data_IF_404728286264
#
_entry.id   IF_404728286264
#
_cell.length_a   1.000
_cell.length_b   1.000
_cell.length_c   1.000
_cell.angle_alpha   90.00
_cell.angle_beta   90.00
_cell.angle_gamma   90.00
#
_symmetry.space_group_name_H-M   'P 1'
#
loop_
_entity.id
_entity.type
_entity.pdbx_description
1 polymer ?
2 non-polymer ?
#
# COMPACT_ATOMS: atom_id res chain seq x y z
N UNK A 1 -15.94 -3.39 12.61
CA UNK A 1 -14.88 -4.26 12.11
C UNK A 1 -13.91 -3.46 11.25
N UNK A 2 -12.67 -3.37 11.69
CA UNK A 2 -11.65 -2.67 10.95
C UNK A 2 -10.27 -3.16 11.35
N UNK A 3 -9.86 -4.25 10.77
CA UNK A 3 -8.52 -4.74 11.01
C UNK A 3 -7.55 -3.91 10.15
N UNK A 4 -6.81 -3.05 10.79
CA UNK A 4 -5.96 -2.12 10.09
C UNK A 4 -4.58 -2.71 9.89
N UNK A 5 -4.12 -2.70 8.67
CA UNK A 5 -2.77 -3.14 8.39
C UNK A 5 -1.79 -2.12 8.98
N UNK A 6 -0.73 -2.61 9.52
CA UNK A 6 0.23 -1.78 10.16
C UNK A 6 1.39 -1.44 9.22
N UNK A 7 2.44 -0.83 9.77
CA UNK A 7 3.63 -0.49 9.04
C UNK A 7 4.22 -1.77 8.43
N UNK A 8 4.43 -2.75 9.29
CA UNK A 8 4.99 -4.05 8.92
C UNK A 8 4.19 -4.73 7.81
N UNK A 9 2.87 -4.65 7.92
CA UNK A 9 1.99 -5.31 6.95
C UNK A 9 2.17 -4.69 5.60
N UNK A 10 2.15 -3.36 5.55
CA UNK A 10 2.34 -2.64 4.31
C UNK A 10 3.71 -2.96 3.76
N UNK A 11 4.71 -2.92 4.65
CA UNK A 11 6.11 -3.22 4.31
C UNK A 11 6.23 -4.56 3.59
N UNK A 12 5.81 -5.63 4.25
CA UNK A 12 5.95 -6.97 3.72
C UNK A 12 5.21 -7.14 2.42
N UNK A 13 4.01 -6.61 2.36
CA UNK A 13 3.21 -6.69 1.16
C UNK A 13 3.87 -5.91 0.01
N UNK A 14 4.33 -4.72 0.30
CA UNK A 14 4.91 -3.85 -0.70
C UNK A 14 6.25 -4.41 -1.24
N UNK A 15 6.98 -5.12 -0.42
CA UNK A 15 8.19 -5.79 -0.90
C UNK A 15 7.79 -6.98 -1.78
N UNK A 16 6.73 -7.65 -1.38
CA UNK A 16 6.20 -8.83 -2.07
C UNK A 16 5.78 -8.50 -3.51
N UNK A 17 5.26 -7.30 -3.73
CA UNK A 17 4.85 -6.87 -5.07
C UNK A 17 6.02 -6.41 -5.94
N UNK A 18 7.21 -6.37 -5.37
CA UNK A 18 8.39 -6.03 -6.15
C UNK A 18 8.90 -7.28 -6.84
N UNK A 19 8.36 -8.41 -6.43
CA UNK A 19 8.75 -9.65 -6.98
C UNK A 19 9.58 -10.39 -5.98
N UNK A 20 10.86 -10.40 -6.19
CA UNK A 20 11.78 -11.07 -5.32
C UNK A 20 12.06 -10.19 -4.12
N UNK A 21 12.41 -10.80 -3.03
CA UNK A 21 12.71 -10.10 -1.83
C UNK A 21 14.11 -9.49 -1.93
N UNK A 22 14.17 -8.36 -2.54
CA UNK A 22 15.39 -7.59 -2.61
C UNK A 22 15.64 -7.02 -1.25
N UNK A 23 14.68 -6.29 -0.77
CA UNK A 23 14.77 -5.74 0.55
C UNK A 23 14.96 -4.27 0.52
N UNK A 24 14.03 -3.61 -0.08
CA UNK A 24 13.94 -2.19 -0.02
C UNK A 24 13.48 -1.90 1.39
N UNK A 25 14.39 -1.40 2.23
CA UNK A 25 14.07 -1.14 3.62
C UNK A 25 12.94 -0.16 3.79
N UNK A 26 11.85 -0.68 4.25
CA UNK A 26 10.62 0.03 4.44
C UNK A 26 10.21 -0.17 5.89
N UNK A 27 11.12 0.06 6.78
CA UNK A 27 10.87 -0.12 8.19
C UNK A 27 10.98 1.21 8.93
N UNK A 28 10.32 1.31 10.05
CA UNK A 28 10.33 2.53 10.81
C UNK A 28 9.28 3.46 10.27
N UNK A 29 9.68 4.66 9.95
CA UNK A 29 8.76 5.59 9.35
C UNK A 29 9.23 5.86 7.94
N UNK A 30 8.80 5.01 7.05
CA UNK A 30 9.18 5.09 5.64
C UNK A 30 8.08 5.75 4.85
N UNK A 31 7.13 6.31 5.55
CA UNK A 31 5.96 6.85 4.95
C UNK A 31 6.25 8.17 4.22
N UNK A 32 7.43 8.73 4.46
CA UNK A 32 7.85 9.98 3.82
C UNK A 32 8.67 9.69 2.55
N UNK A 33 8.86 8.42 2.25
CA UNK A 33 9.53 8.03 1.02
C UNK A 33 8.53 8.16 -0.12
N UNK A 34 8.96 8.05 -1.34
CA UNK A 34 8.01 8.14 -2.44
C UNK A 34 8.10 6.94 -3.33
N UNK A 35 6.97 6.55 -3.89
CA UNK A 35 6.91 5.42 -4.79
C UNK A 35 7.69 5.67 -6.05
N UNK A 36 7.66 6.91 -6.52
CA UNK A 36 8.40 7.30 -7.72
C UNK A 36 9.90 7.17 -7.44
N UNK A 37 10.29 7.51 -6.23
CA UNK A 37 11.67 7.49 -5.82
C UNK A 37 12.16 6.06 -5.64
N UNK A 38 11.30 5.20 -5.11
CA UNK A 38 11.66 3.79 -4.93
C UNK A 38 11.35 2.95 -6.17
N UNK A 39 11.10 3.63 -7.29
CA UNK A 39 10.89 2.97 -8.57
C UNK A 39 9.65 2.09 -8.63
N UNK A 40 8.55 2.56 -8.12
CA UNK A 40 7.34 1.80 -8.14
C UNK A 40 6.39 2.32 -9.19
N UNK A 41 5.80 1.41 -9.89
CA UNK A 41 4.84 1.71 -10.93
C UNK A 41 3.50 1.93 -10.28
N UNK A 42 2.68 2.81 -10.82
CA UNK A 42 1.35 3.03 -10.28
C UNK A 42 0.47 1.80 -10.51
N UNK A 43 0.78 1.07 -11.57
CA UNK A 43 0.16 -0.22 -11.86
C UNK A 43 0.46 -1.18 -10.71
N UNK A 44 1.68 -1.07 -10.20
CA UNK A 44 2.13 -1.90 -9.11
C UNK A 44 1.49 -1.46 -7.80
N UNK A 45 1.16 -0.19 -7.72
CA UNK A 45 0.48 0.34 -6.56
C UNK A 45 -0.94 -0.19 -6.52
N UNK A 46 -1.55 -0.26 -7.68
CA UNK A 46 -2.88 -0.84 -7.84
C UNK A 46 -2.83 -2.30 -7.43
N UNK A 47 -1.78 -2.98 -7.88
CA UNK A 47 -1.54 -4.38 -7.55
C UNK A 47 -1.37 -4.57 -6.03
N UNK A 48 -0.59 -3.67 -5.43
CA UNK A 48 -0.38 -3.63 -4.00
C UNK A 48 -1.73 -3.48 -3.29
N UNK A 49 -2.50 -2.47 -3.70
CA UNK A 49 -3.80 -2.19 -3.13
C UNK A 49 -4.75 -3.38 -3.32
N UNK A 50 -4.75 -3.97 -4.51
CA UNK A 50 -5.64 -5.11 -4.87
C UNK A 50 -5.51 -6.26 -3.87
N UNK A 51 -4.29 -6.50 -3.43
CA UNK A 51 -3.99 -7.51 -2.46
C UNK A 51 -4.60 -7.17 -1.11
N UNK A 52 -4.52 -5.91 -0.76
CA UNK A 52 -4.97 -5.45 0.53
C UNK A 52 -6.50 -5.34 0.56
N UNK A 53 -7.10 -5.10 -0.61
CA UNK A 53 -8.55 -5.01 -0.75
C UNK A 53 -9.21 -6.27 -0.24
N UNK A 54 -8.84 -7.37 -0.86
CA UNK A 54 -9.42 -8.66 -0.56
C UNK A 54 -9.06 -9.12 0.86
N UNK A 55 -7.86 -8.76 1.30
CA UNK A 55 -7.37 -9.14 2.61
C UNK A 55 -8.10 -8.40 3.74
N UNK A 56 -8.27 -7.10 3.61
CA UNK A 56 -8.81 -6.30 4.71
C UNK A 56 -10.27 -5.89 4.54
N UNK A 57 -10.80 -6.03 3.36
CA UNK A 57 -12.18 -5.71 3.16
C UNK A 57 -12.40 -4.29 2.71
N UNK A 58 -11.65 -3.88 1.72
CA UNK A 58 -11.77 -2.56 1.14
C UNK A 58 -11.85 -2.68 -0.36
N UNK A 59 -12.14 -1.62 -1.03
CA UNK A 59 -12.13 -1.59 -2.46
C UNK A 59 -11.61 -0.23 -2.90
N UNK A 60 -10.54 -0.24 -3.63
CA UNK A 60 -9.92 0.99 -4.06
C UNK A 60 -10.05 1.15 -5.55
N UNK A 61 -10.81 2.17 -6.01
CA UNK A 61 -10.99 2.45 -7.43
C UNK A 61 -9.65 2.58 -8.15
N UNK A 62 -9.62 2.12 -9.40
CA UNK A 62 -8.41 2.05 -10.26
C UNK A 62 -7.57 3.32 -10.20
N UNK A 63 -8.20 4.45 -10.44
CA UNK A 63 -7.51 5.74 -10.54
C UNK A 63 -6.93 6.22 -9.20
N UNK A 64 -7.57 5.81 -8.12
CA UNK A 64 -7.18 6.25 -6.77
C UNK A 64 -5.78 5.76 -6.44
N UNK A 65 -5.54 4.49 -6.69
CA UNK A 65 -4.24 3.87 -6.37
C UNK A 65 -3.12 4.43 -7.24
N UNK A 66 -3.48 5.10 -8.33
CA UNK A 66 -2.48 5.71 -9.17
C UNK A 66 -2.13 7.11 -8.69
N UNK A 67 -2.89 7.58 -7.71
CA UNK A 67 -2.72 8.92 -7.18
C UNK A 67 -1.98 8.93 -5.84
N UNK A 68 -1.39 7.82 -5.47
CA UNK A 68 -0.65 7.77 -4.21
C UNK A 68 0.85 7.88 -4.46
N UNK A 69 1.43 8.97 -4.04
CA UNK A 69 2.85 9.26 -4.26
C UNK A 69 3.69 8.70 -3.15
N UNK A 70 3.20 8.80 -1.94
CA UNK A 70 3.91 8.32 -0.79
C UNK A 70 3.19 7.10 -0.18
N UNK A 71 3.93 6.19 0.51
CA UNK A 71 3.36 4.98 1.11
C UNK A 71 2.31 5.30 2.16
N UNK A 72 2.40 6.49 2.75
CA UNK A 72 1.45 6.89 3.76
C UNK A 72 0.05 6.97 3.18
N UNK A 73 -0.05 7.44 1.93
CA UNK A 73 -1.33 7.60 1.27
C UNK A 73 -1.94 6.24 0.96
N UNK A 74 -1.12 5.33 0.47
CA UNK A 74 -1.58 3.98 0.11
C UNK A 74 -2.06 3.25 1.39
N UNK A 75 -1.33 3.45 2.47
CA UNK A 75 -1.69 2.87 3.78
C UNK A 75 -2.99 3.50 4.27
N UNK A 76 -3.08 4.83 4.11
CA UNK A 76 -4.22 5.63 4.56
C UNK A 76 -5.48 5.28 3.78
N UNK A 77 -5.30 4.80 2.55
CA UNK A 77 -6.43 4.36 1.74
C UNK A 77 -7.13 3.20 2.41
N UNK A 78 -6.37 2.19 2.79
CA UNK A 78 -6.90 0.99 3.41
C UNK A 78 -7.48 1.34 4.78
N UNK A 79 -6.60 1.89 5.64
CA UNK A 79 -6.95 2.28 7.02
C UNK A 79 -8.17 3.18 7.03
N UNK A 80 -8.12 4.20 6.20
CA UNK A 80 -9.17 5.18 6.12
C UNK A 80 -10.48 4.60 5.66
N UNK A 81 -10.43 3.77 4.62
CA UNK A 81 -11.64 3.16 4.06
C UNK A 81 -12.34 2.30 5.10
N UNK A 82 -11.57 1.52 5.85
CA UNK A 82 -12.12 0.66 6.90
C UNK A 82 -12.75 1.47 8.02
N UNK A 83 -12.13 2.57 8.37
CA UNK A 83 -12.66 3.43 9.42
C UNK A 83 -13.89 4.17 8.93
N UNK A 84 -13.90 4.49 7.66
CA UNK A 84 -14.97 5.21 7.03
C UNK A 84 -16.20 4.31 6.83
N UNK A 85 -16.01 3.24 6.09
CA UNK A 85 -17.09 2.35 5.77
C UNK A 85 -16.59 0.93 5.60
N UNK A 86 -16.84 0.13 6.57
CA UNK A 86 -16.48 -1.24 6.51
C UNK A 86 -17.72 -2.03 6.82
X LIG B 1 3.54 6.87 -10.91
X LIG B 1 2.34 6.17 -11.59
X LIG B 1 1.33 7.04 -12.38
X LIG B 1 2.92 5.07 -12.53
X LIG B 1 3.60 5.55 -13.75
X LIG B 1 4.27 4.42 -14.53
X LIG B 1 5.39 3.90 -13.66
X LIG B 1 3.25 3.31 -14.83
X LIG B 1 4.86 5.01 -15.89
X LIG B 1 3.86 5.71 -16.65
X LIG B 1 5.51 3.94 -16.80
X LIG B 1 6.14 2.98 -16.37
X LIG B 1 5.34 4.17 -18.07
X LIG B 1 5.88 3.31 -19.15
X LIG B 1 5.32 3.68 -20.53
X LIG B 1 3.94 3.07 -20.88
X LIG B 1 3.32 3.43 -21.89
X LIG B 1 3.48 2.15 -20.03
X LIG B 1 2.21 1.46 -20.19
X LIG B 1 1.71 0.92 -18.85
X LIG B 1 0.29 -0.18 -18.96
X LIG B 1 2.87 6.04 -14.38
X LIG B 1 4.35 6.26 -13.47
X LIG B 1 4.98 3.53 -12.73
X LIG B 1 6.08 4.71 -13.46
X LIG B 1 5.89 3.11 -14.18
X LIG B 1 3.73 2.51 -15.38
X LIG B 1 2.45 3.70 -15.43
X LIG B 1 2.86 2.92 -13.90
X LIG B 1 5.62 5.73 -15.65
X LIG B 1 3.19 5.06 -16.93
X LIG B 1 4.83 4.98 -18.28
X LIG B 1 6.94 3.50 -19.18
X LIG B 1 5.69 2.27 -18.92
X LIG B 1 5.34 4.75 -20.68
X LIG B 1 6.03 3.27 -21.24
X LIG B 1 4.02 1.89 -19.26
X LIG B 1 1.47 2.13 -20.61
X LIG B 1 2.36 0.62 -20.85
X LIG B 1 1.48 1.74 -18.20
X LIG B 1 2.53 0.35 -18.42
X LIG B 1 0.68 -1.20 -19.73
#
# INVERSE_FOLDING_TARGET
MATLLTTDDLRRALVESAGETDGTDLSGDFLDLRFEDIGYDSLALMETAARLESRYGVSIPDDVAGRVDTPRELLDLINGALAEAA
PNS O23 P24 O26 O27 C28 C29 C30 C31 C32 O33 C34 O35 N36 C37 C38 C39 O40 N41 C42 C43 S44 H282 H281 H303 H302 H301 H313 H312 H311 H32 H33 H36 H372 H371 H382 H381 H41 H422 H421 H431 H432 H44
#
